data_IF_513365391869
#
_entry.id   IF_513365391869
#
_cell.length_a   1.000
_cell.length_b   1.000
_cell.length_c   1.000
_cell.angle_alpha   90.00
_cell.angle_beta   90.00
_cell.angle_gamma   90.00
#
_symmetry.space_group_name_H-M   'P 1'
#
loop_
_entity.id
_entity.type
_entity.pdbx_description
1 polymer ?
#
# COMPACT_ATOMS: atom_id res chain seq x y z
N UNK A 1 11.93 7.76 -22.48
CA UNK A 1 11.92 7.68 -20.91
C UNK A 1 10.25 7.93 -20.89
N UNK A 2 9.51 6.84 -20.06
CA UNK A 2 8.29 6.90 -19.69
C UNK A 2 7.79 8.65 -19.71
N UNK A 3 7.10 9.02 -20.29
CA UNK A 3 6.29 10.16 -19.97
C UNK A 3 4.97 9.94 -18.84
N UNK A 4 5.29 9.33 -17.72
CA UNK A 4 4.49 9.20 -17.05
C UNK A 4 5.22 9.89 -15.78
N UNK A 5 4.74 10.72 -14.16
CA UNK A 5 4.51 10.95 -13.66
C UNK A 5 5.75 12.23 -13.96
N UNK A 6 5.79 13.23 -14.63
CA UNK A 6 6.47 14.15 -14.67
C UNK A 6 6.62 15.11 -13.61
N UNK A 7 7.53 15.43 -13.29
CA UNK A 7 7.48 16.04 -11.78
C UNK A 7 7.64 15.66 -10.73
N UNK A 8 7.30 14.08 -11.21
CA UNK A 8 7.99 13.15 -9.60
C UNK A 8 8.69 13.04 -9.52
N UNK A 9 9.63 13.46 -8.38
CA UNK A 9 11.01 12.32 -7.85
C UNK A 9 11.02 10.41 -7.73
N UNK A 10 11.29 10.36 -8.26
CA UNK A 10 11.38 8.51 -7.72
C UNK A 10 12.82 8.18 -6.63
N UNK A 11 12.33 7.74 -6.20
CA UNK A 11 13.33 6.84 -5.12
C UNK A 11 13.27 6.48 -3.97
N UNK A 12 13.97 5.36 -3.51
CA UNK A 12 14.24 4.37 -2.91
C UNK A 12 14.51 4.55 -0.97
N UNK A 13 13.47 4.06 -0.01
CA UNK A 13 13.63 4.42 1.08
C UNK A 13 13.82 3.07 1.71
N UNK A 14 14.94 2.70 2.07
CA UNK A 14 15.46 1.92 2.88
C UNK A 14 14.61 2.08 4.26
N UNK A 15 14.17 1.08 5.53
CA UNK A 15 13.16 1.54 6.48
C UNK A 15 14.13 -0.12 7.03
N UNK A 16 14.65 0.05 8.25
CA UNK A 16 15.63 -1.01 9.29
C UNK A 16 13.84 -1.97 9.92
N UNK A 17 14.47 -3.13 9.98
CA UNK A 17 14.00 -3.92 10.84
C UNK A 17 13.28 -3.98 11.89
N UNK A 18 11.83 -3.68 12.23
CA UNK A 18 11.28 -3.42 13.23
C UNK A 18 10.62 -4.72 13.80
N UNK A 19 10.36 -6.01 13.55
CA UNK A 19 9.68 -7.05 13.99
C UNK A 19 9.34 -7.91 12.41
N UNK A 20 9.07 -7.16 11.15
CA UNK A 20 8.78 -7.35 9.93
C UNK A 20 9.73 -7.64 8.73
N UNK A 21 11.35 -7.59 9.49
CA UNK A 21 12.31 -7.36 7.98
C UNK A 21 12.46 -6.53 7.88
N UNK A 22 13.79 -5.94 7.17
CA UNK A 22 14.26 -5.08 6.21
C UNK A 22 13.44 -4.98 4.90
N UNK A 23 13.09 -3.75 4.63
CA UNK A 23 12.56 -3.36 3.55
C UNK A 23 12.84 -1.74 2.39
N UNK A 24 13.27 -2.22 1.39
CA UNK A 24 13.55 -1.21 0.30
C UNK A 24 12.31 -0.62 -0.14
N UNK A 25 11.44 0.24 0.40
CA UNK A 25 10.31 0.80 0.00
C UNK A 25 10.58 1.60 -1.80
N UNK A 26 10.12 1.36 -2.86
CA UNK A 26 10.38 2.26 -4.05
C UNK A 26 9.01 3.08 -4.17
N UNK A 27 9.46 4.17 -4.91
CA UNK A 27 8.39 4.94 -4.53
C UNK A 27 8.61 6.15 -5.67
N UNK A 28 7.50 7.18 -6.55
CA UNK A 28 7.48 8.15 -6.61
C UNK A 28 6.56 9.34 -6.05
N UNK A 29 7.06 10.75 -6.03
CA UNK A 29 6.57 11.73 -4.73
C UNK A 29 6.40 13.12 -5.64
N UNK A 30 5.50 13.60 -5.17
CA UNK A 30 5.88 15.27 -5.98
C UNK A 30 4.09 15.80 -5.62
N UNK A 31 3.81 16.90 -6.14
CA UNK A 31 3.42 17.66 -6.32
C UNK A 31 2.84 19.05 -5.41
N UNK A 32 2.20 19.28 -4.62
CA UNK A 32 1.72 20.61 -3.56
C UNK A 32 0.41 19.92 -2.88
N UNK A 33 0.53 20.81 -1.55
CA UNK A 33 -1.10 20.44 -0.68
C UNK A 33 -0.45 19.32 0.53
N UNK A 34 -1.92 18.52 0.62
CA UNK A 34 -1.67 17.86 2.13
C UNK A 34 -0.76 16.28 1.19
N UNK A 35 -0.99 15.85 1.89
CA UNK A 35 -0.20 14.54 1.60
C UNK A 35 -1.15 13.46 1.60
N UNK A 36 -0.49 12.64 0.20
CA UNK A 36 -1.31 11.77 0.21
C UNK A 36 -1.19 10.86 -0.50
N UNK A 37 -1.16 9.49 0.11
CA UNK A 37 -0.44 8.59 0.27
C UNK A 37 -1.16 7.50 -1.11
N UNK A 38 -0.98 6.75 -2.38
CA UNK A 38 -1.35 5.70 -2.80
C UNK A 38 -1.13 4.41 -3.07
N UNK A 39 -1.86 3.60 -2.45
CA UNK A 39 -1.70 2.32 -2.76
C UNK A 39 -2.17 1.08 -3.24
N UNK A 40 -0.91 1.04 -4.40
CA UNK A 40 -1.62 -0.14 -5.62
C UNK A 40 -2.44 -1.60 -4.97
N UNK A 41 -2.43 -2.47 -6.37
CA UNK A 41 -3.19 -3.30 -5.69
C UNK A 41 -2.37 -4.81 -5.99
N UNK A 42 -2.70 -5.93 -6.22
CA UNK A 42 -1.98 -6.96 -7.05
C UNK A 42 -2.63 -7.42 -8.58
N UNK A 43 -1.74 -7.93 -9.11
CA UNK A 43 -0.67 -7.78 -9.98
C UNK A 43 0.26 -6.68 -9.71
N UNK A 44 -0.39 -5.70 -9.43
CA UNK A 44 0.31 -3.83 -9.80
C UNK A 44 0.96 -3.49 -9.01
N UNK A 45 1.87 -1.90 -9.57
CA UNK A 45 2.79 -0.94 -8.86
C UNK A 45 2.44 0.07 -8.83
N UNK A 46 3.09 1.45 -8.40
CA UNK A 46 3.07 2.25 -7.62
C UNK A 46 2.36 3.38 -9.51
N UNK A 47 2.87 2.28 -10.41
CA UNK A 47 2.18 3.10 -12.02
C UNK A 47 1.00 3.07 -12.29
N UNK A 48 0.42 1.86 -11.54
CA UNK A 48 -1.20 2.32 -11.57
C UNK A 48 -2.14 3.37 -11.52
N UNK A 49 -1.49 4.28 -10.94
CA UNK A 49 -2.17 5.73 -10.73
C UNK A 49 -1.09 6.75 -11.31
N UNK A 50 -0.85 6.42 -12.23
CA UNK A 50 0.16 7.73 -13.54
C UNK A 50 -1.38 8.46 -14.52
N UNK A 51 -2.24 7.49 -14.53
CA UNK A 51 -3.59 8.61 -15.17
C UNK A 51 -4.34 9.68 -14.10
N UNK A 52 -4.21 9.52 -13.30
CA UNK A 52 -4.58 10.16 -11.93
C UNK A 52 -3.65 11.25 -11.55
N UNK A 53 -2.36 10.88 -11.42
CA UNK A 53 -1.72 11.93 -10.37
C UNK A 53 -1.45 13.34 -10.97
N UNK A 54 -1.44 13.54 -12.30
CA UNK A 54 -1.40 15.02 -12.72
C UNK A 54 -2.87 15.85 -12.93
N UNK A 55 -3.81 14.97 -12.43
CA UNK A 55 -4.83 15.88 -12.10
C UNK A 55 -5.10 16.21 -10.49
N UNK A 56 -4.27 15.18 -9.63
CA UNK A 56 -3.95 15.63 -8.14
C UNK A 56 -2.91 16.40 -7.72
N UNK A 57 -1.72 16.60 -8.21
CA UNK A 57 -0.59 17.01 -7.93
C UNK A 57 -0.43 18.41 -7.70
N UNK A 58 -1.52 19.08 -7.76
CA UNK A 58 -1.18 21.08 -7.78
C UNK A 58 -2.58 20.82 -6.56
N UNK A 59 -3.24 19.53 -5.92
CA UNK A 59 -3.73 19.94 -4.67
C UNK A 59 -3.23 18.90 -3.53
N UNK A 60 -2.51 18.21 -4.11
CA UNK A 60 -2.25 17.16 -2.79
C UNK A 60 -0.17 16.58 -3.38
N UNK A 61 0.50 17.02 -2.14
CA UNK A 61 2.02 15.96 -2.40
C UNK A 61 1.32 14.30 -2.45
N UNK A 62 1.47 14.07 -3.52
CA UNK A 62 1.18 12.50 -3.94
C UNK A 62 2.72 12.06 -3.07
N UNK A 63 2.35 10.65 -2.53
CA UNK A 63 3.51 9.41 -2.55
C UNK A 63 2.29 8.15 -2.89
N UNK A 64 3.25 7.94 -4.16
CA UNK A 64 2.68 6.49 -4.67
C UNK A 64 3.77 5.43 -4.42
N UNK A 65 3.82 4.88 -4.02
CA UNK A 65 4.53 3.39 -3.24
C UNK A 65 4.22 2.34 -3.72
N UNK A 66 5.51 1.40 -4.03
CA UNK A 66 5.34 0.05 -4.46
C UNK A 66 5.36 -0.98 -3.07
N UNK A 67 3.99 -1.83 -2.85
CA UNK A 67 4.00 -2.22 -1.52
C UNK A 67 5.35 -3.26 -1.77
N UNK A 68 5.92 -3.98 0.18
CA UNK A 68 6.95 -4.96 0.44
C UNK A 68 6.75 -6.31 -0.90
N UNK A 69 7.69 -6.35 -1.92
CA UNK A 69 7.49 -7.31 -2.57
C UNK A 69 6.80 -7.37 -4.21
N UNK A 70 6.74 -6.05 -3.85
CA UNK A 70 5.60 -5.61 -5.46
C UNK A 70 6.96 -4.90 -6.07
N UNK A 71 6.42 -4.30 -7.46
CA UNK A 71 7.07 -3.21 -8.02
C UNK A 71 8.72 -3.88 -8.10
N UNK A 72 9.23 -2.18 -7.78
CA UNK A 72 10.62 -2.41 -7.78
C UNK A 72 10.97 -2.57 -6.19
N UNK A 73 9.98 -2.61 -4.93
CA UNK A 73 10.49 -2.94 -3.67
C UNK A 73 10.57 -4.16 -3.06
N UNK A 74 11.92 -4.06 -2.55
CA UNK A 74 12.51 -5.56 -1.89
C UNK A 74 11.74 -5.55 -0.56
N UNK A 75 11.34 -6.78 -0.48
CA UNK A 75 11.14 -7.27 0.87
C UNK A 75 11.74 -8.32 1.52
N UNK A 76 12.18 -8.72 2.98
CA UNK A 76 12.84 -9.78 3.69
C UNK A 76 12.61 -11.22 2.57
N UNK A 77 13.89 -11.74 2.40
CA UNK A 77 13.83 -12.80 1.88
C UNK A 77 12.89 -14.33 2.37
N UNK A 78 13.18 -14.34 3.84
CA UNK A 78 11.79 -14.84 4.36
C UNK A 78 10.71 -14.53 4.75
N UNK A 79 9.18 -15.20 4.93
CA UNK A 79 8.27 -14.88 5.26
C UNK A 79 8.09 -14.76 6.54
N UNK A 80 8.98 -15.10 7.36
CA UNK A 80 8.92 -14.81 9.17
C UNK A 80 7.99 -16.32 9.89
N UNK A 81 8.07 -16.08 10.66
CA UNK A 81 6.87 -17.55 11.00
C UNK A 81 5.45 -16.73 10.69
N UNK A 82 4.91 -17.61 10.60
CA UNK A 82 3.12 -17.65 9.92
C UNK A 82 3.29 -16.55 8.46
N UNK A 83 4.18 -16.51 8.17
CA UNK A 83 4.07 -15.25 6.86
C UNK A 83 4.01 -14.04 7.34
N UNK A 84 4.45 -13.43 8.42
CA UNK A 84 4.14 -12.21 9.35
C UNK A 84 4.86 -11.25 8.46
N UNK A 85 6.06 -11.58 7.75
CA UNK A 85 6.61 -10.45 7.47
C UNK A 85 6.04 -9.92 5.95
N UNK A 86 5.22 -10.75 5.56
CA UNK A 86 3.91 -10.27 4.52
C UNK A 86 2.50 -9.77 5.14
N UNK A 87 2.57 -9.77 6.20
CA UNK A 87 1.24 -9.78 6.70
C UNK A 87 0.88 -8.15 5.97
N UNK A 88 -0.63 -7.69 6.26
CA UNK A 88 -0.96 -6.98 6.10
C UNK A 88 -0.62 -5.54 6.82
N UNK A 89 -0.56 -6.27 8.64
CA UNK A 89 0.02 -5.23 9.60
C UNK A 89 1.51 -4.89 9.22
N UNK A 90 2.30 -5.51 8.65
CA UNK A 90 3.99 -5.29 8.32
C UNK A 90 3.59 -4.49 7.05
N UNK A 91 2.89 -4.60 6.12
CA UNK A 91 3.00 -3.47 5.05
C UNK A 91 1.84 -2.05 5.93
N UNK A 92 1.01 -2.26 6.54
CA UNK A 92 0.88 -0.91 7.34
C UNK A 92 2.04 -0.34 7.60
N UNK A 93 3.13 -0.80 8.35
CA UNK A 93 4.04 -0.48 9.06
C UNK A 93 5.09 -0.10 8.19
N UNK A 94 5.33 -0.55 7.48
CA UNK A 94 6.04 0.04 6.12
C UNK A 94 5.24 1.44 5.91
N UNK A 95 4.24 1.78 4.99
CA UNK A 95 3.66 2.67 4.68
C UNK A 95 3.87 3.95 6.17
N UNK A 96 2.98 3.53 6.84
CA UNK A 96 3.19 4.80 8.10
C UNK A 96 4.91 5.37 8.10
N UNK A 97 5.76 4.69 8.47
CA UNK A 97 7.09 4.63 8.41
C UNK A 97 8.04 5.26 7.29
N UNK A 98 7.25 4.89 6.26
CA UNK A 98 7.87 5.68 5.05
C UNK A 98 7.10 6.99 4.88
N UNK A 99 6.15 7.47 5.28
CA UNK A 99 5.16 8.80 5.31
C UNK A 99 6.19 8.98 6.63
N UNK A 100 6.41 8.83 7.95
CA UNK A 100 6.97 9.57 8.83
C UNK A 100 8.52 9.80 8.15
N UNK A 101 9.56 8.88 7.40
CA UNK A 101 10.66 9.59 7.16
C UNK A 101 10.35 10.76 5.73
N UNK A 102 9.69 10.85 4.94
CA UNK A 102 9.36 12.34 4.39
C UNK A 102 8.59 13.52 5.03
N UNK A 103 8.45 13.52 6.52
CA UNK A 103 8.40 14.53 7.32
C UNK A 103 7.25 14.67 7.71
N UNK A 104 5.77 13.24 7.04
CA UNK A 104 4.49 13.69 7.57
C UNK A 104 3.62 12.64 8.46
N UNK A 105 3.63 13.50 9.74
CA UNK A 105 2.85 12.82 10.76
C UNK A 105 1.27 12.55 10.17
N UNK A 106 0.65 13.28 9.55
CA UNK A 106 -0.63 12.74 9.39
C UNK A 106 -1.06 12.93 8.03
N UNK A 107 -1.81 12.09 6.86
CA UNK A 107 -1.97 12.39 5.84
C UNK A 107 -3.24 11.58 5.21
N UNK A 108 -3.98 11.80 4.42
CA UNK A 108 -4.92 11.12 3.91
C UNK A 108 -4.68 10.04 2.57
N UNK A 109 -4.92 8.68 3.01
CA UNK A 109 -4.65 7.40 2.37
C UNK A 109 -5.51 6.81 1.81
N UNK A 110 -5.30 7.01 -0.06
CA UNK A 110 -6.01 5.78 -1.12
C UNK A 110 -5.46 4.67 -0.94
N UNK A 111 -6.26 3.53 -0.89
CA UNK A 111 -6.02 1.80 -1.38
C UNK A 111 -6.77 1.22 -2.59
N UNK A 112 -5.97 0.66 -2.87
CA UNK A 112 -6.93 -0.05 -4.16
C UNK A 112 -6.31 -1.84 -4.14
N UNK A 113 -7.47 -2.60 -4.29
CA UNK A 113 -7.41 -4.31 -4.06
C UNK A 113 -6.44 -4.38 -2.67
N UNK A 114 -5.34 -5.03 -2.52
CA UNK A 114 -4.09 -5.05 -1.68
C UNK A 114 -3.68 -4.48 -0.97
N UNK A 115 -3.44 -3.18 -1.49
CA UNK A 115 -3.11 -1.81 -1.32
C UNK A 115 -4.85 -1.00 -0.22
N UNK A 116 -5.23 -1.51 -0.82
CA UNK A 116 -6.66 -1.24 0.29
C UNK A 116 -7.22 -1.89 1.58
N UNK A 117 -6.53 -3.23 1.37
CA UNK A 117 -6.52 -3.55 2.76
C UNK A 117 -5.38 -3.35 3.78
N UNK A 118 -4.14 -3.03 2.93
CA UNK A 118 -2.93 -2.50 3.75
C UNK A 118 -3.67 -1.22 4.30
N UNK A 119 -4.56 -0.19 3.95
CA UNK A 119 -5.29 0.63 4.15
C UNK A 119 -6.10 0.55 4.93
N UNK A 120 -7.08 -0.26 4.95
CA UNK A 120 -8.00 -1.04 6.41
C UNK A 120 -6.91 -1.29 7.70
N UNK A 121 -6.15 -2.07 7.22
CA UNK A 121 -4.77 -2.44 8.28
C UNK A 121 -4.49 -1.37 9.36
N UNK A 122 -4.01 0.06 8.45
CA UNK A 122 -3.20 1.37 8.53
C UNK A 122 -4.76 2.24 9.70
N UNK A 123 -5.30 2.22 9.45
CA UNK A 123 -6.60 2.37 9.86
C UNK A 123 -6.84 2.07 11.35
N UNK A 124 -6.51 0.39 11.70
CA UNK A 124 -7.05 0.00 12.85
C UNK A 124 -5.81 0.00 13.52
N UNK A 125 -4.51 0.13 13.24
CA UNK A 125 -3.25 -0.08 13.85
C UNK A 125 -2.65 1.33 14.39
N UNK A 126 -2.88 2.58 13.18
CA UNK A 126 -2.47 4.27 13.34
C UNK A 126 -4.06 4.78 13.43
N UNK A 127 -5.11 5.37 13.57
CA UNK A 127 -5.96 5.85 13.88
C UNK A 127 -5.46 7.77 13.61
N UNK A 128 -4.49 8.00 14.53
CA UNK A 128 -4.18 9.13 14.69
C UNK A 128 -3.53 9.68 13.19
N UNK A 129 -3.21 8.89 12.71
CA UNK A 129 -1.90 9.32 11.38
C UNK A 129 -2.89 9.46 10.00
N UNK A 130 -3.93 8.61 10.07
CA UNK A 130 -4.80 9.04 9.30
C UNK A 130 -6.43 9.54 8.92
N UNK A 131 -5.89 10.90 8.29
CA UNK A 131 -7.30 11.93 8.30
C UNK A 131 -8.33 11.49 7.48
N UNK A 132 -7.88 10.94 6.17
CA UNK A 132 -9.33 10.54 5.24
C UNK A 132 -8.86 9.28 4.55
N UNK A 133 -9.79 8.77 4.39
CA UNK A 133 -9.75 6.89 3.12
C UNK A 133 -10.54 7.05 2.58
N UNK A 134 -9.61 6.23 1.31
CA UNK A 134 -10.94 6.36 0.36
C UNK A 134 -10.15 4.78 0.36
N UNK A 135 -11.43 3.60 0.03
CA UNK A 135 -11.10 1.82 -0.09
C UNK A 135 -11.46 1.63 -1.55
N UNK A 136 -10.90 0.95 -2.38
CA UNK A 136 -11.22 0.60 -3.73
C UNK A 136 -11.22 -1.40 -3.85
N UNK A 137 -12.47 -1.44 -4.62
CA UNK A 137 -12.18 -3.09 -5.20
C UNK A 137 -12.25 -4.22 -3.73
N UNK A 138 -12.85 -3.52 -2.59
CA UNK A 138 -12.11 -4.68 -1.29
C UNK A 138 -13.10 -4.62 -0.84
N UNK A 139 -14.12 -5.65 0.28
CA UNK A 139 -14.49 -5.65 1.31
C UNK A 139 -13.98 -6.25 2.48
N UNK A 140 -14.54 -5.91 3.72
CA UNK A 140 -13.56 -6.11 4.47
C UNK A 140 -13.68 -7.69 5.15
N UNK A 141 -12.07 -7.82 5.35
CA UNK A 141 -12.41 -9.44 5.54
C UNK A 141 -12.75 -10.30 6.20
N UNK A 142 -13.31 -9.57 7.50
CA UNK A 142 -14.11 -10.06 8.46
C UNK A 142 -15.62 -10.28 8.18
N UNK A 143 -16.05 -8.90 6.88
CA UNK A 143 -17.43 -9.51 6.10
C UNK A 143 -17.21 -10.66 5.53
N UNK A 144 -16.24 -10.78 4.55
CA UNK A 144 -15.75 -11.90 3.68
C UNK A 144 -15.58 -13.16 4.11
N UNK A 145 -15.38 -13.70 5.55
CA UNK A 145 -15.08 -14.49 6.42
C UNK A 145 -16.66 -15.12 6.60
N UNK A 146 -17.77 -14.03 7.11
CA UNK A 146 -19.33 -14.23 7.31
C UNK A 146 -19.97 -14.74 6.68
N UNK A 147 -19.44 -14.17 5.25
CA UNK A 147 -20.97 -14.30 3.97
C UNK A 147 -20.33 -15.68 3.30
N UNK A 148 -19.13 -16.23 2.99
CA UNK A 148 -18.70 -17.04 1.98
C UNK A 148 -19.45 -18.55 1.93
N UNK A 149 -19.91 -18.29 0.77
CA UNK A 149 -20.96 -20.08 0.91
C UNK A 149 -19.65 -20.83 0.22
N UNK A 150 -19.83 -21.86 -0.39
CA UNK A 150 -19.46 -22.83 -1.62
C UNK A 150 -18.79 -22.63 -2.69
N UNK A 151 -20.38 -21.86 -3.36
CA UNK A 151 -20.19 -20.88 -4.68
C UNK A 151 -19.41 -19.56 -4.32
N UNK A 152 -19.06 -18.88 -3.62
CA UNK A 152 -18.19 -17.87 -3.49
C UNK A 152 -16.74 -18.38 -3.73
N UNK A 153 -16.53 -19.47 -2.54
CA UNK A 153 -15.19 -19.86 -2.54
C UNK A 153 -14.70 -20.39 -4.17
N UNK A 154 -15.73 -21.13 -5.17
CA UNK A 154 -15.39 -21.75 -6.15
C UNK A 154 -15.07 -20.75 -6.91
N UNK A 155 -15.70 -19.34 -6.87
CA UNK A 155 -15.66 -18.07 -7.83
C UNK A 155 -14.03 -17.90 -7.78
N UNK A 156 -13.73 -17.85 -6.07
CA UNK A 156 -12.43 -16.96 -5.87
C UNK A 156 -11.17 -18.72 -5.15
N UNK A 157 -11.69 -19.02 -6.39
CA UNK A 157 -10.38 -20.52 -5.58
C UNK A 157 -8.79 -19.98 -6.01
N UNK A 158 -8.27 -19.33 -6.79
CA UNK A 158 -6.71 -18.10 -7.09
C UNK A 158 -6.76 -17.43 -5.69
N UNK A 159 -8.11 -17.01 -5.11
CA UNK A 159 -7.14 -16.56 -3.87
C UNK A 159 -7.03 -17.55 -2.36
N UNK A 160 -7.36 -19.05 -2.91
CA UNK A 160 -6.82 -20.20 -1.97
C UNK A 160 -5.84 -20.22 -2.53
N UNK A 161 -5.63 -20.36 -3.80
CA UNK A 161 -3.93 -21.09 -3.88
C UNK A 161 -2.91 -19.89 -3.63
N UNK A 162 -2.99 -18.31 -3.49
CA UNK A 162 -2.26 -17.94 -3.07
C UNK A 162 -2.23 -17.34 -1.72
N UNK A 163 -3.06 -17.95 -1.20
CA UNK A 163 -2.78 -18.16 0.69
C UNK A 163 -1.67 -19.05 0.96
N UNK A 164 -1.01 -19.58 0.22
CA UNK A 164 -0.36 -21.08 0.69
C UNK A 164 1.02 -20.49 1.00
#
# INVERSE_FOLDING_TARGET
MSSWFLGFKKEKIKLKNNGFGEVDITLRHGGKGEPLLLLHGNPMSHVTWHKIVDELKDKFYIVASDLRGYGESIGPEEGGQNHINYSFRAMADDQIRLMAKLGFKEFTVVGHNRGARTVHRMCLDFPTQIKKVAIFDIMPNRHIWRVQKKNWAMSKWHWLLMMQ
#
